data_IF_096465042377
#
_entry.id   IF_096465042377
#
_cell.length_a   1.000
_cell.length_b   1.000
_cell.length_c   1.000
_cell.angle_alpha   90.00
_cell.angle_beta   90.00
_cell.angle_gamma   90.00
#
_symmetry.space_group_name_H-M   'P 1'
#
loop_
_entity.id
_entity.type
_entity.pdbx_description
1 polymer ?
#
# COMPACT_ATOMS: atom_id res chain seq x y z
N UNK A 1 38.04 53.53 0.59
CA UNK A 1 37.51 53.13 -0.78
C UNK A 1 37.90 51.61 -0.06
N UNK A 2 37.17 50.45 0.92
CA UNK A 2 37.56 48.93 0.74
C UNK A 2 36.02 47.99 1.57
N UNK A 3 35.03 48.63 2.20
CA UNK A 3 34.18 48.15 2.46
C UNK A 3 33.08 47.03 1.83
N UNK A 4 32.81 47.47 0.84
CA UNK A 4 32.03 46.97 0.02
C UNK A 4 32.64 45.52 -1.16
N UNK A 5 33.91 45.60 -0.65
CA UNK A 5 34.43 43.70 -1.33
C UNK A 5 33.82 42.89 0.01
N UNK A 6 33.89 43.42 1.03
CA UNK A 6 33.73 42.19 2.11
C UNK A 6 31.93 42.00 2.11
N UNK A 7 31.19 42.83 1.85
CA UNK A 7 30.11 42.71 2.33
C UNK A 7 29.53 41.60 0.97
N UNK A 8 30.11 41.97 -0.51
CA UNK A 8 29.70 40.31 -1.14
C UNK A 8 30.64 39.32 -0.87
N UNK A 9 31.72 39.30 -0.78
CA UNK A 9 32.13 37.78 -0.83
C UNK A 9 31.42 36.73 1.01
N UNK A 10 30.53 37.98 1.78
CA UNK A 10 29.84 36.93 2.31
C UNK A 10 28.63 36.64 2.05
N UNK A 11 28.07 37.50 0.81
CA UNK A 11 26.58 36.92 0.47
C UNK A 11 26.70 35.86 -0.32
N UNK A 12 27.57 35.20 -0.61
CA UNK A 12 28.33 33.79 -1.56
C UNK A 12 28.42 32.93 -0.52
N UNK A 13 29.18 32.80 0.34
CA UNK A 13 29.10 31.62 1.54
C UNK A 13 27.95 31.02 1.95
N UNK A 14 26.99 32.11 2.36
CA UNK A 14 25.38 31.96 3.27
C UNK A 14 24.20 30.77 1.88
N UNK A 15 24.50 31.14 0.46
CA UNK A 15 24.52 30.14 -0.19
C UNK A 15 24.58 28.45 -0.66
N UNK A 16 25.37 28.35 0.01
CA UNK A 16 25.97 27.26 0.18
C UNK A 16 25.78 26.53 1.17
N UNK A 17 25.26 26.75 2.21
CA UNK A 17 24.71 26.25 3.41
C UNK A 17 23.63 25.30 3.24
N UNK A 18 22.36 25.73 2.48
CA UNK A 18 21.07 25.43 2.02
C UNK A 18 21.22 24.31 0.89
N UNK A 19 22.20 23.80 0.95
CA UNK A 19 21.95 22.58 -0.90
C UNK A 19 22.08 21.33 -0.08
N UNK A 20 22.16 21.08 1.04
CA UNK A 20 22.67 19.93 1.94
C UNK A 20 21.45 19.08 2.41
N UNK A 21 20.12 19.47 2.05
CA UNK A 21 18.74 18.71 1.96
C UNK A 21 18.44 17.24 0.81
N UNK A 22 19.52 16.38 2.05
CA UNK A 22 20.04 15.27 0.84
C UNK A 22 18.15 15.01 0.45
N UNK A 23 18.37 14.15 -1.16
CA UNK A 23 17.75 13.88 -1.34
C UNK A 23 17.49 12.27 -0.90
N UNK A 24 16.45 12.03 -0.19
CA UNK A 24 15.91 10.66 0.13
C UNK A 24 15.83 10.56 -1.21
N UNK A 25 16.43 9.60 -1.79
CA UNK A 25 16.14 8.52 -2.62
C UNK A 25 14.70 7.39 -2.28
N UNK A 26 13.37 8.23 -2.52
CA UNK A 26 12.47 7.06 -1.86
C UNK A 26 12.70 5.26 -2.66
N UNK A 27 12.80 5.04 -1.28
CA UNK A 27 13.16 3.35 -1.10
C UNK A 27 11.91 2.96 -2.35
N UNK A 28 12.74 2.12 -3.38
CA UNK A 28 11.53 1.80 -4.43
C UNK A 28 11.44 0.56 -3.84
N UNK A 29 10.17 0.41 -2.51
CA UNK A 29 9.90 -0.50 -2.06
C UNK A 29 9.11 -1.80 -2.85
N UNK A 30 10.42 -2.55 -3.30
CA UNK A 30 10.09 -3.95 -4.03
C UNK A 30 8.70 -4.69 -3.26
N UNK A 31 7.73 -4.24 -4.29
CA UNK A 31 6.14 -5.05 -3.62
C UNK A 31 6.71 -6.39 -3.04
N UNK A 32 6.47 -6.53 -1.88
CA UNK A 32 6.18 -7.55 -1.10
C UNK A 32 4.93 -8.51 -1.37
N UNK A 33 5.47 -9.15 -2.87
CA UNK A 33 4.30 -10.33 -2.51
C UNK A 33 3.93 -11.36 -1.33
N UNK A 34 2.61 -11.33 -0.83
CA UNK A 34 2.43 -12.27 0.20
C UNK A 34 3.17 -13.29 0.50
N UNK A 35 3.76 -13.52 1.72
CA UNK A 35 4.55 -15.09 1.38
C UNK A 35 4.17 -16.05 1.07
N UNK A 36 2.79 -15.95 1.46
CA UNK A 36 1.63 -16.60 1.61
C UNK A 36 0.39 -16.65 1.08
N UNK A 37 -0.29 -17.35 0.42
CA UNK A 37 -1.81 -17.18 -0.11
C UNK A 37 -1.72 -16.16 -1.03
N UNK A 38 -3.15 -16.44 -1.96
CA UNK A 38 -3.10 -15.17 -2.98
C UNK A 38 -5.04 -14.44 -2.71
N UNK A 39 -5.07 -13.38 -3.79
CA UNK A 39 -6.15 -12.83 -4.08
C UNK A 39 -6.30 -13.12 -5.29
N UNK A 40 -8.24 -12.66 -5.17
CA UNK A 40 -8.55 -12.97 -6.76
C UNK A 40 -9.66 -11.92 -6.56
N UNK A 41 -9.79 -10.98 -7.70
CA UNK A 41 -11.24 -10.42 -7.59
C UNK A 41 -11.73 -10.57 -8.82
N UNK A 42 -12.99 -10.52 -8.82
CA UNK A 42 -14.05 -10.76 -9.93
C UNK A 42 -14.67 -9.21 -9.37
N UNK A 43 -14.93 -8.52 -11.05
CA UNK A 43 -15.94 -6.94 -11.33
C UNK A 43 -16.64 -7.41 -12.30
N UNK A 44 -17.56 -7.35 -11.81
CA UNK A 44 -18.80 -7.43 -12.92
C UNK A 44 -18.80 -6.28 -13.95
N UNK A 45 -18.67 -6.15 -15.26
CA UNK A 45 -18.32 -5.17 -16.71
C UNK A 45 -19.25 -3.59 -16.08
N UNK A 46 -20.32 -4.14 -15.57
CA UNK A 46 -21.84 -3.02 -15.49
C UNK A 46 -21.98 -2.59 -13.95
N UNK A 47 -21.58 -3.54 -12.98
CA UNK A 47 -21.44 -3.34 -11.64
C UNK A 47 -20.61 -2.80 -11.12
N UNK A 48 -21.03 -1.83 -10.04
CA UNK A 48 -20.16 -0.95 -9.06
C UNK A 48 -19.32 -1.79 -8.01
N UNK A 49 -20.07 -3.03 -7.92
CA UNK A 49 -19.60 -3.93 -6.98
C UNK A 49 -18.07 -4.88 -7.13
N UNK A 50 -17.11 -5.12 -6.58
CA UNK A 50 -16.35 -6.15 -6.63
C UNK A 50 -16.90 -7.41 -5.70
N UNK A 51 -16.09 -8.41 -5.75
CA UNK A 51 -15.85 -9.36 -4.79
C UNK A 51 -14.29 -9.94 -4.81
N UNK A 52 -13.92 -9.67 -3.51
CA UNK A 52 -12.49 -9.76 -3.24
C UNK A 52 -12.45 -11.43 -2.41
N UNK A 53 -11.81 -12.80 -3.27
CA UNK A 53 -11.60 -13.98 -2.49
C UNK A 53 -10.22 -14.16 -2.18
N UNK A 54 -9.98 -14.59 -1.08
CA UNK A 54 -8.47 -14.68 -0.55
C UNK A 54 -8.67 -16.29 -0.18
N UNK A 55 -7.35 -16.42 -0.66
CA UNK A 55 -6.86 -18.07 -1.06
C UNK A 55 -5.73 -18.15 0.09
N UNK A 56 -5.75 -20.00 0.10
CA UNK A 56 -4.14 -20.16 0.71
C UNK A 56 -3.40 -20.54 -0.44
N UNK A 57 -2.00 -21.21 -0.28
CA UNK A 57 -1.46 -21.81 -1.24
C UNK A 57 -1.84 -22.80 -1.90
N UNK A 58 -2.69 -23.80 -0.75
CA UNK A 58 -3.53 -24.91 -1.10
C UNK A 58 -4.70 -24.48 -2.03
N UNK A 59 -4.81 -23.67 -2.41
CA UNK A 59 -6.22 -23.11 -3.33
C UNK A 59 -7.20 -23.34 -2.47
N UNK A 60 -7.04 -22.74 -1.04
CA UNK A 60 -8.30 -22.97 0.11
C UNK A 60 -8.98 -22.15 -0.10
N UNK A 61 -10.39 -21.53 -0.59
CA UNK A 61 -11.21 -20.52 0.26
C UNK A 61 -11.05 -19.92 1.85
N UNK A 62 -10.99 -18.70 2.43
CA UNK A 62 -10.44 -18.30 3.28
C UNK A 62 -11.36 -17.38 3.95
N UNK A 63 -11.35 -16.28 3.20
CA UNK A 63 -12.34 -15.26 2.50
C UNK A 63 -12.60 -15.14 1.70
N UNK A 64 -14.01 -14.25 2.00
CA UNK A 64 -14.76 -13.68 0.66
C UNK A 64 -15.11 -12.50 1.15
N UNK A 65 -15.40 -11.45 0.69
CA UNK A 65 -15.78 -10.49 0.99
C UNK A 65 -16.25 -9.34 -0.10
N UNK A 66 -17.46 -9.13 -0.39
CA UNK A 66 -18.61 -7.98 -1.34
C UNK A 66 -18.33 -6.58 -1.18
N UNK A 67 -17.89 -5.90 -2.06
CA UNK A 67 -17.79 -4.35 -1.98
C UNK A 67 -18.38 -3.70 -2.96
N UNK A 68 -18.77 -2.82 -2.38
CA UNK A 68 -19.88 -1.74 -3.50
C UNK A 68 -18.30 -0.72 -4.18
N UNK A 69 -17.49 -1.12 -4.66
CA UNK A 69 -16.92 -0.22 -5.43
C UNK A 69 -15.99 -1.26 -6.51
N UNK A 70 -15.78 -0.70 -7.44
CA UNK A 70 -14.37 -1.23 -8.40
C UNK A 70 -13.11 -0.72 -7.83
N UNK A 71 -12.64 -1.85 -7.66
CA UNK A 71 -11.07 -2.47 -7.57
C UNK A 71 -10.31 -1.81 -8.68
N UNK A 72 -9.27 -0.75 -8.35
CA UNK A 72 -8.21 -0.96 -9.77
C UNK A 72 -7.08 -1.75 -9.11
N UNK A 73 -7.04 -3.14 -9.68
CA UNK A 73 -5.82 -3.58 -9.36
C UNK A 73 -4.30 -3.52 -9.81
N UNK A 74 -4.52 -2.03 -11.13
CA UNK A 74 -3.28 -1.70 -11.53
C UNK A 74 -2.42 -0.69 -10.55
N UNK A 75 -3.31 -0.35 -9.73
CA UNK A 75 -2.28 0.54 -8.57
C UNK A 75 -2.13 -0.08 -7.83
N UNK A 76 -0.41 0.32 -7.21
CA UNK A 76 -0.04 -0.16 -6.32
C UNK A 76 -0.29 0.17 -4.92
N UNK A 77 -1.81 0.85 -4.61
CA UNK A 77 -1.91 1.51 -2.94
C UNK A 77 -3.29 -0.05 -3.06
N UNK A 78 -3.73 -0.34 -4.24
CA UNK A 78 -5.12 -1.41 -3.86
C UNK A 78 -4.27 -2.41 -3.49
N UNK A 79 -3.34 -2.80 -4.65
CA UNK A 79 -2.66 -4.36 -3.80
C UNK A 79 -1.72 -4.09 -2.61
N UNK A 80 -1.14 -2.98 -2.42
CA UNK A 80 -0.81 -3.29 -0.66
C UNK A 80 -2.30 -3.49 0.34
N UNK A 81 -3.64 -3.04 0.05
CA UNK A 81 -4.55 -2.62 1.23
C UNK A 81 -4.71 -3.99 0.98
N UNK A 82 -5.06 -5.06 -0.42
CA UNK A 82 -5.54 -6.32 -0.33
C UNK A 82 -4.31 -7.10 0.11
N UNK A 83 -2.83 -6.99 0.27
CA UNK A 83 -1.95 -7.71 1.17
C UNK A 83 -2.07 -7.46 2.44
N UNK A 84 -2.56 -6.24 3.00
CA UNK A 84 -2.63 -6.22 4.60
C UNK A 84 -3.83 -7.00 4.82
N UNK A 85 -5.16 -6.80 4.20
CA UNK A 85 -6.19 -7.97 4.44
C UNK A 85 -6.31 -9.19 4.34
N UNK A 86 -5.47 -9.56 3.94
CA UNK A 86 -4.74 -11.08 3.01
C UNK A 86 -3.77 -11.51 4.40
N UNK A 87 -3.06 -10.94 4.80
CA UNK A 87 -1.94 -11.10 6.52
C UNK A 87 -3.22 -11.33 7.55
N UNK A 88 -4.02 -10.41 7.38
CA UNK A 88 -4.95 -10.44 8.55
C UNK A 88 -6.15 -11.97 8.19
N UNK A 89 -6.01 -12.18 7.52
CA UNK A 89 -7.09 -13.35 6.81
C UNK A 89 -6.20 -14.60 7.38
N UNK A 90 -4.75 -14.35 6.83
CA UNK A 90 -3.85 -15.52 7.05
C UNK A 90 -3.82 -15.85 8.54
N UNK A 91 -3.71 -15.08 9.52
CA UNK A 91 -3.71 -14.83 10.31
C UNK A 91 -4.45 -15.72 11.40
N UNK A 92 -5.75 -14.78 11.28
CA UNK A 92 -7.07 -15.87 11.94
C UNK A 92 -7.59 -17.06 11.33
N UNK A 93 -7.11 -17.55 9.78
CA UNK A 93 -7.22 -18.70 9.84
C UNK A 93 -5.77 -19.74 9.78
N UNK A 94 -5.08 -19.65 10.11
CA UNK A 94 -3.69 -20.02 10.96
C UNK A 94 -4.20 -20.56 12.10
N UNK A 95 -4.51 -19.51 13.37
CA UNK A 95 -5.33 -19.82 14.83
C UNK A 95 -6.21 -20.53 14.95
N UNK A 96 -7.19 -20.32 13.41
CA UNK A 96 -8.72 -20.63 14.18
C UNK A 96 -9.16 -22.37 13.31
N UNK A 97 -8.10 -22.21 11.96
CA UNK A 97 -8.77 -22.98 10.99
C UNK A 97 -10.41 -22.96 10.15
N UNK A 98 -10.83 -21.78 10.60
CA UNK A 98 -12.10 -21.13 10.68
C UNK A 98 -12.52 -19.93 9.37
N UNK A 99 -13.39 -20.39 8.49
CA UNK A 99 -13.84 -19.30 7.78
C UNK A 99 -14.33 -17.60 8.28
N UNK A 100 -13.76 -17.13 8.90
CA UNK A 100 -14.35 -15.93 9.37
C UNK A 100 -15.54 -15.26 8.39
N UNK A 101 -16.85 -14.75 8.83
CA UNK A 101 -18.03 -14.34 7.98
C UNK A 101 -17.59 -12.80 8.32
N UNK A 102 -17.54 -12.01 9.43
CA UNK A 102 -18.44 -10.75 9.84
C UNK A 102 -16.96 -9.58 9.75
N UNK A 103 -15.28 -9.99 9.48
CA UNK A 103 -14.65 -9.34 9.56
C UNK A 103 -14.45 -8.18 8.95
N UNK A 104 -14.86 -8.03 7.53
CA UNK A 104 -14.74 -6.54 6.94
C UNK A 104 -13.19 -6.38 6.53
N UNK A 105 -12.40 -7.07 6.22
CA UNK A 105 -11.58 -6.41 6.42
C UNK A 105 -10.87 -5.84 4.86
N UNK A 106 -11.61 -5.76 3.55
CA UNK A 106 -11.39 -5.43 2.53
C UNK A 106 -12.19 -4.27 3.04
N UNK A 107 -13.42 -3.44 3.27
CA UNK A 107 -14.22 -2.40 3.26
C UNK A 107 -13.18 -1.66 4.33
N UNK A 108 -12.59 -2.19 5.04
CA UNK A 108 -11.95 -1.50 6.14
C UNK A 108 -10.23 -0.52 5.70
N UNK A 109 -9.88 -1.37 4.58
CA UNK A 109 -8.69 -0.84 3.97
C UNK A 109 -9.09 0.48 3.18
N UNK A 110 -10.14 0.57 2.58
CA UNK A 110 -10.59 1.74 0.87
C UNK A 110 -11.64 2.30 1.67
N UNK A 111 -11.93 2.76 3.08
CA UNK A 111 -13.16 3.50 3.89
C UNK A 111 -12.34 4.74 4.16
N UNK A 112 -10.81 4.47 3.72
CA UNK A 112 -10.38 5.62 4.75
C UNK A 112 -10.19 7.12 3.68
#
# INVERSE_FOLDING_TARGET
MNTRKHLCLTIIGLFFLAASFGAQAQSLNTFTTPQDGFWVIETTPKSSVSIVRFYTNDQRLIYQETISRKLNIRRVQTKKQLNVALEQALFVWNATHKVPTDRQWVAMQFDK
#
